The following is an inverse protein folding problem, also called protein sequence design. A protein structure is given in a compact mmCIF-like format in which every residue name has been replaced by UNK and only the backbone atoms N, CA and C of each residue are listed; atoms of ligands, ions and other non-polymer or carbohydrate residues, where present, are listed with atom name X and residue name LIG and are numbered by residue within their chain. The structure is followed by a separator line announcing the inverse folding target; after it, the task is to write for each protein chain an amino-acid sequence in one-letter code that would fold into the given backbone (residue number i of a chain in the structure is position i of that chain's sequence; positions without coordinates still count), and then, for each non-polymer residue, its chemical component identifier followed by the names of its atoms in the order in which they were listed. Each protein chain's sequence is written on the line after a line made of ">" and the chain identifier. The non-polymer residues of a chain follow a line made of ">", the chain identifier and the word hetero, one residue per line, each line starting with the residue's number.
data_IF_433780318761
#
_entry.id   IF_433780318761
#
_cell.length_a   1.000
_cell.length_b   1.000
_cell.length_c   1.000
_cell.angle_alpha   90.00
_cell.angle_beta   90.00
_cell.angle_gamma   90.00
#
_symmetry.space_group_name_H-M   'P 1'
#
loop_
_entity.id
_entity.type
_entity.pdbx_description
1 polymer ?
#
# COMPACT_ATOMS: atom_id res chain seq x y z
N UNK A 1 40.66 -12.54 2.12
CA UNK A 1 39.41 -12.63 3.26
C UNK A 1 39.71 -10.78 3.27
N UNK A 2 38.46 -10.73 2.77
CA UNK A 2 37.57 -9.82 3.32
C UNK A 2 36.19 -9.55 2.15
N UNK A 3 35.27 -10.96 2.74
CA UNK A 3 33.88 -10.76 2.33
C UNK A 3 33.09 -9.58 3.00
N UNK A 4 33.24 -8.23 2.51
CA UNK A 4 31.81 -7.74 3.17
C UNK A 4 31.46 -6.63 2.24
N UNK A 5 30.80 -6.22 1.66
CA UNK A 5 30.19 -4.62 1.47
C UNK A 5 28.83 -4.97 0.46
N UNK A 6 28.67 -6.29 0.09
CA UNK A 6 26.57 -6.28 -0.28
C UNK A 6 25.86 -6.55 -0.03
N UNK A 7 25.70 -6.26 1.48
CA UNK A 7 24.84 -6.50 2.54
C UNK A 7 24.34 -4.77 3.03
N UNK A 8 22.94 -4.75 3.14
CA UNK A 8 22.39 -4.27 3.88
C UNK A 8 22.24 -2.46 4.05
N UNK A 9 21.34 -2.05 2.99
CA UNK A 9 20.76 -0.74 3.16
C UNK A 9 19.46 -1.11 2.28
N UNK A 10 19.22 -1.65 0.98
CA UNK A 10 18.80 -1.77 0.19
C UNK A 10 17.08 -3.10 1.00
N UNK A 11 16.82 -2.45 1.45
CA UNK A 11 15.36 -4.04 1.93
C UNK A 11 14.94 -3.86 3.32
N UNK A 12 15.57 -3.05 4.54
CA UNK A 12 14.68 -3.07 5.60
C UNK A 12 13.63 -1.46 6.20
N UNK A 13 13.91 -0.41 4.82
CA UNK A 13 13.31 0.28 4.56
C UNK A 13 11.72 0.21 4.45
N UNK A 14 11.89 -0.77 2.98
CA UNK A 14 11.06 -1.24 2.24
C UNK A 14 9.77 -2.42 2.98
N UNK A 15 11.09 -3.11 3.62
CA UNK A 15 9.75 -4.08 4.83
C UNK A 15 9.25 -3.34 5.87
N UNK A 16 9.92 -2.46 6.62
CA UNK A 16 9.65 -1.55 7.53
C UNK A 16 7.56 -0.52 7.10
N UNK A 17 7.87 -0.16 5.81
CA UNK A 17 7.14 0.26 5.59
C UNK A 17 6.17 -0.77 4.77
N UNK A 18 6.42 -1.92 4.52
CA UNK A 18 4.82 -3.11 4.01
C UNK A 18 4.51 -3.56 5.62
N UNK A 19 5.27 -3.41 6.30
CA UNK A 19 4.72 -4.03 7.54
C UNK A 19 3.96 -3.06 8.31
N UNK A 20 4.21 -1.65 8.24
CA UNK A 20 3.61 -0.51 8.49
C UNK A 20 2.12 -0.35 8.06
N UNK A 21 2.13 -0.64 6.80
CA UNK A 21 0.92 -0.59 5.41
C UNK A 21 0.04 -2.60 6.19
N UNK A 22 0.84 -3.20 6.27
CA UNK A 22 -0.23 -4.47 6.55
C UNK A 22 -1.10 -4.01 8.08
N UNK A 23 -0.53 -3.43 9.17
CA UNK A 23 -0.78 -3.13 10.26
C UNK A 23 -2.15 -2.33 10.16
N UNK A 24 -1.79 -1.04 8.94
CA UNK A 24 -2.83 -0.10 8.83
C UNK A 24 -4.00 -1.33 8.06
N UNK A 25 -3.77 -2.23 7.65
CA UNK A 25 -4.62 -2.69 7.22
C UNK A 25 -5.74 -3.26 7.64
N UNK A 26 -4.55 -4.40 8.70
CA UNK A 26 -4.99 -5.10 9.67
C UNK A 26 -6.49 -4.21 10.50
N UNK A 27 -5.90 -2.92 11.03
CA UNK A 27 -6.90 -2.13 11.49
C UNK A 27 -8.13 -1.67 10.80
N UNK A 28 -8.24 -1.55 9.89
CA UNK A 28 -9.19 -1.29 9.12
C UNK A 28 -10.01 -2.30 8.71
N UNK A 29 -9.30 -3.88 8.84
CA UNK A 29 -9.95 -5.00 9.01
C UNK A 29 -10.61 -5.11 10.12
N UNK A 30 -10.44 -4.59 11.11
CA UNK A 30 -10.83 -4.45 12.63
C UNK A 30 -12.17 -3.79 12.79
N UNK A 31 -11.92 -2.88 12.36
CA UNK A 31 -13.13 -1.86 11.93
C UNK A 31 -14.39 -2.60 11.40
N UNK A 32 -13.88 -2.89 10.45
CA UNK A 32 -14.93 -3.27 9.18
C UNK A 32 -15.76 -4.55 9.78
N UNK A 33 -14.58 -5.61 10.71
CA UNK A 33 -15.27 -6.60 11.63
C UNK A 33 -16.51 -6.21 13.20
N UNK A 34 -15.86 -5.13 13.71
CA UNK A 34 -16.43 -4.82 14.30
C UNK A 34 -17.99 -3.32 14.17
N UNK A 35 -17.78 -3.32 12.68
CA UNK A 35 -18.98 -2.44 12.17
C UNK A 35 -18.56 -0.78 12.69
N UNK A 36 -17.38 -0.80 12.42
CA UNK A 36 -16.87 0.62 13.16
C UNK A 36 -16.51 1.27 11.69
N UNK A 37 -16.87 3.04 11.98
CA UNK A 37 -16.75 3.84 10.58
C UNK A 37 -17.26 3.11 9.11
N UNK A 38 -18.33 2.08 9.22
CA UNK A 38 -19.31 1.80 7.88
C UNK A 38 -20.21 2.32 7.21
N UNK A 39 -20.54 3.54 8.12
CA UNK A 39 -21.51 4.68 7.55
C UNK A 39 -21.20 5.48 6.84
N UNK A 40 -22.18 5.42 5.30
CA UNK A 40 -21.80 6.28 4.33
C UNK A 40 -21.46 7.84 4.31
N UNK A 41 -20.91 8.19 3.95
CA UNK A 41 -20.92 10.01 3.64
C UNK A 41 -21.43 10.61 2.27
N UNK A 42 -21.69 11.66 2.08
CA UNK A 42 -22.35 12.38 0.94
C UNK A 42 -21.51 11.52 0.01
N UNK A 43 -20.38 11.06 -0.33
CA UNK A 43 -20.03 10.44 -1.84
C UNK A 43 -20.31 8.79 -1.52
N UNK A 44 -21.01 8.95 -0.53
CA UNK A 44 -21.47 6.93 -0.82
C UNK A 44 -20.24 6.05 -0.65
N UNK A 45 -18.99 6.46 0.73
CA UNK A 45 -17.91 5.50 0.99
C UNK A 45 -17.95 6.02 2.07
N UNK A 46 -17.58 4.83 3.24
CA UNK A 46 -17.57 4.61 4.17
C UNK A 46 -16.10 5.01 5.28
N UNK A 47 -15.62 5.59 6.36
CA UNK A 47 -14.87 6.07 6.37
C UNK A 47 -13.30 5.09 6.51
N UNK A 48 -13.69 3.83 6.42
CA UNK A 48 -12.57 2.57 6.48
C UNK A 48 -12.41 2.57 4.70
N UNK A 49 -13.44 2.63 4.19
CA UNK A 49 -12.89 3.19 2.47
C UNK A 49 -12.40 4.40 1.96
N UNK A 50 -12.53 5.37 2.89
CA UNK A 50 -11.51 6.37 2.71
C UNK A 50 -10.31 6.19 2.86
N UNK A 51 -10.12 5.48 4.50
CA UNK A 51 -8.73 5.07 4.78
C UNK A 51 -8.13 4.30 3.81
N UNK A 52 -8.58 3.17 3.20
CA UNK A 52 -8.18 2.36 2.35
C UNK A 52 -7.94 2.70 0.72
N UNK A 53 -8.55 3.60 0.42
CA UNK A 53 -8.10 4.54 -0.50
C UNK A 53 -6.93 5.95 -0.47
N UNK A 54 -6.46 6.00 0.67
CA UNK A 54 -5.74 6.85 1.10
C UNK A 54 -4.34 6.59 1.30
N UNK A 55 -4.35 5.01 1.93
CA UNK A 55 -3.39 3.99 1.96
C UNK A 55 -3.07 3.71 0.43
N UNK A 56 -3.94 3.55 -0.60
CA UNK A 56 -3.94 2.84 -1.35
C UNK A 56 -3.21 3.25 -2.43
N UNK A 57 -3.31 4.77 -2.80
CA UNK A 57 -3.10 6.00 -3.64
C UNK A 57 -1.10 7.30 -2.94
N UNK A 58 -1.52 6.55 -1.42
CA UNK A 58 0.06 6.81 -0.72
C UNK A 58 0.56 5.54 -1.32
N UNK A 59 0.38 5.17 -1.17
CA UNK A 59 1.46 3.27 -1.62
C UNK A 59 1.80 3.43 -2.93
N UNK A 60 0.77 4.13 -3.80
CA UNK A 60 0.65 4.06 -5.32
C UNK A 60 2.32 4.94 -6.05
N UNK A 61 1.58 5.85 -4.99
CA UNK A 61 2.93 7.41 -4.87
C UNK A 61 4.30 6.97 -4.50
N UNK A 62 4.35 5.93 -3.66
CA UNK A 62 5.80 5.75 -3.07
C UNK A 62 6.58 4.35 -4.00
N UNK A 63 5.30 4.37 -4.97
CA UNK A 63 5.95 2.99 -5.94
C UNK A 63 6.18 4.15 -6.92
N UNK A 64 6.00 5.30 -7.34
CA UNK A 64 6.18 6.32 -8.52
C UNK A 64 6.49 5.69 -9.85
N UNK A 65 5.88 4.56 -10.31
CA UNK A 65 5.93 3.52 -11.51
C UNK A 65 7.13 2.86 -11.28
N UNK A 66 7.93 2.60 -10.11
CA UNK A 66 8.80 1.88 -10.30
C UNK A 66 8.36 0.39 -8.64
N UNK A 67 7.96 -0.27 -9.34
CA UNK A 67 7.46 -1.48 -8.94
C UNK A 67 8.67 -2.48 -8.76
N UNK A 68 9.45 -2.56 -9.50
CA UNK A 68 10.53 -3.06 -8.99
C UNK A 68 11.08 -2.59 -7.67
N UNK A 69 10.85 -1.33 -6.67
CA UNK A 69 11.11 -1.34 -5.57
C UNK A 69 10.48 -2.37 -4.57
N UNK A 70 10.06 -3.33 -4.87
CA UNK A 70 9.49 -4.37 -4.00
C UNK A 70 9.79 -5.88 -4.94
N UNK A 71 10.47 -6.23 -5.73
CA UNK A 71 10.41 -7.06 -6.63
C UNK A 71 11.61 -7.52 -6.05
N UNK A 72 12.75 -7.11 -4.93
CA UNK A 72 13.17 -8.42 -4.22
C UNK A 72 12.57 -9.00 -3.88
N UNK A 73 13.53 -10.42 -3.64
CA UNK A 73 13.01 -11.67 -2.92
C UNK A 73 12.73 -11.52 -1.87
N UNK A 74 13.63 -10.80 -0.88
CA UNK A 74 13.28 -10.56 0.76
C UNK A 74 12.14 -9.94 0.89
N UNK A 75 11.82 -9.01 -0.05
CA UNK A 75 10.20 -8.30 0.49
C UNK A 75 8.86 -8.65 -0.43
N UNK A 76 9.44 -9.54 -1.80
CA UNK A 76 8.17 -10.09 -2.28
C UNK A 76 7.15 -10.89 -1.59
N UNK A 77 7.74 -11.89 -1.09
CA UNK A 77 6.49 -12.41 0.24
C UNK A 77 5.55 -11.18 0.99
N UNK A 78 6.32 -10.90 1.54
CA UNK A 78 5.09 -9.81 2.41
C UNK A 78 4.84 -8.69 1.30
N UNK A 79 5.13 -8.58 0.08
CA UNK A 79 4.69 -7.21 -0.94
C UNK A 79 2.91 -8.15 -0.98
N UNK A 80 3.46 -9.18 -1.74
CA UNK A 80 2.41 -10.22 -2.34
C UNK A 80 1.38 -9.77 -1.02
N UNK A 81 1.32 -10.70 -0.13
CA UNK A 81 0.39 -10.47 0.96
C UNK A 81 0.02 -9.16 1.46
N UNK A 82 0.88 -8.49 1.19
CA UNK A 82 0.11 -7.21 1.47
C UNK A 82 -1.10 -6.64 0.87
N UNK A 83 -0.90 -6.90 -0.50
CA UNK A 83 -1.42 -6.72 -1.34
C UNK A 83 -3.14 -7.79 -1.89
N UNK A 84 -2.54 -8.81 -1.46
CA UNK A 84 -3.81 -9.36 -0.82
C UNK A 84 -4.72 -9.02 -0.01
N UNK A 85 -3.81 -9.34 1.29
CA UNK A 85 -5.19 -8.46 2.56
C UNK A 85 -5.27 -6.92 2.10
N UNK A 86 -4.62 -6.38 1.44
CA UNK A 86 -5.66 -4.49 1.10
C UNK A 86 -6.82 -4.93 0.38
N UNK A 87 -6.84 -5.91 -0.79
CA UNK A 87 -7.84 -6.35 -1.85
C UNK A 87 -9.01 -7.31 -0.93
N UNK A 88 -8.73 -8.08 0.15
CA UNK A 88 -9.83 -8.46 1.01
C UNK A 88 -10.24 -7.45 2.06
N UNK A 89 -9.96 -6.60 2.71
CA UNK A 89 -10.29 -5.60 3.67
C UNK A 89 -11.66 -4.89 2.73
N UNK A 90 -11.43 -4.31 1.47
CA UNK A 90 -12.46 -3.62 1.21
C UNK A 90 -12.54 -3.91 -0.21
N UNK A 91 -12.94 -4.97 -0.97
CA UNK A 91 -13.14 -5.30 -1.92
C UNK A 91 -13.26 -4.07 -3.46
N UNK A 92 -12.18 -3.89 -4.11
CA UNK A 92 -12.18 -2.56 -5.03
C UNK A 92 -11.99 -1.29 -4.98
N UNK A 93 -12.10 -1.21 -3.68
CA UNK A 93 -11.35 0.05 -3.53
C UNK A 93 -9.89 0.38 -3.54
N UNK A 94 -9.19 -0.42 -2.84
CA UNK A 94 -7.96 -0.85 -2.95
C UNK A 94 -7.30 -0.42 -4.53
N UNK A 95 -7.83 -1.08 -5.58
CA UNK A 95 -7.40 -1.48 -6.99
C UNK A 95 -8.15 -0.09 -7.39
N UNK A 96 -9.02 0.43 -7.32
CA UNK A 96 -9.48 1.63 -8.01
C UNK A 96 -8.70 2.89 -7.54
N UNK A 97 -8.61 3.23 -6.07
CA UNK A 97 -7.42 4.54 -6.14
C UNK A 97 -5.84 4.42 -5.82
N UNK A 98 -5.29 3.28 -5.88
CA UNK A 98 -3.86 2.53 -6.16
C UNK A 98 -3.96 2.94 -7.88
N UNK A 99 -5.05 2.68 -8.34
CA UNK A 99 -4.48 3.36 -10.01
C UNK A 99 -4.71 4.87 -9.91
N UNK A 100 -5.79 5.15 -9.47
CA UNK A 100 -5.80 7.29 -9.36
C UNK A 100 -4.49 7.24 -9.28
N UNK A 101 -3.90 6.90 -7.46
CA UNK A 101 -2.57 7.57 -7.29
C UNK A 101 -1.45 7.59 -8.36
N UNK A 102 -1.28 5.61 -9.31
CA UNK A 102 0.27 5.63 -10.03
C UNK A 102 -0.52 7.00 -10.88
N UNK A 103 -1.34 6.92 -11.81
CA UNK A 103 -2.19 7.86 -12.69
C UNK A 103 -1.39 9.57 -12.59
N UNK A 104 -1.54 9.68 -11.13
CA UNK A 104 -0.79 11.08 -10.73
C UNK A 104 0.13 11.37 -10.52
N UNK A 105 0.86 9.79 -9.85
CA UNK A 105 2.44 10.46 -10.00
C UNK A 105 3.12 10.37 -10.87
N UNK A 106 2.36 9.66 -12.67
CA UNK A 106 2.83 9.40 -13.54
C UNK A 106 2.96 11.09 -14.55
N UNK A 107 1.68 11.47 -14.06
CA UNK A 107 1.67 12.97 -14.72
C UNK A 107 1.66 13.91 -13.94
N UNK A 108 2.64 14.19 -13.05
CA UNK A 108 3.06 14.80 -12.20
C UNK A 108 4.59 14.60 -13.00
N UNK A 109 5.33 13.50 -12.89
CA UNK A 109 6.45 13.27 -13.32
C UNK A 109 6.92 13.51 -15.15
N UNK A 110 5.74 14.00 -15.71
CA UNK A 110 5.58 14.60 -16.84
C UNK A 110 5.86 16.02 -16.92
N UNK A 111 5.06 16.45 -16.61
CA UNK A 111 5.38 18.04 -15.43
C UNK A 111 7.06 18.57 -15.17
N UNK A 112 7.94 17.62 -14.92
CA UNK A 112 9.26 18.02 -14.56
C UNK A 112 10.24 17.76 -15.71
#
# INVERSE_FOLDING_TARGET
>A
MITDQTNSVFSAENLCELAKLEGDLLAVAAFERLDIGTQQDEDNFTDNQWTIASLARTFAWGCAGDLPRYAHPSCKTLFDEVIELARAVCPGTWDYFFKIGLDESIAMAAMD
#
